data_IF_636006954906
#
_entry.id   IF_636006954906
#
_cell.length_a   1.000
_cell.length_b   1.000
_cell.length_c   1.000
_cell.angle_alpha   90.00
_cell.angle_beta   90.00
_cell.angle_gamma   90.00
#
_symmetry.space_group_name_H-M   'P 1'
#
loop_
_entity.id
_entity.type
_entity.pdbx_description
1 polymer ?
#
# COMPACT_ATOMS: atom_id res chain seq x y z
N UNK A 1 6.29 -17.60 8.38
CA UNK A 1 5.62 -16.64 7.03
C UNK A 1 6.15 -16.72 5.78
N UNK A 2 5.59 -16.68 4.87
CA UNK A 2 5.54 -16.80 3.15
C UNK A 2 5.97 -15.78 2.91
N UNK A 3 7.08 -15.54 1.94
CA UNK A 3 7.38 -13.82 1.19
C UNK A 3 7.25 -14.33 -0.17
N UNK A 4 6.91 -13.90 -0.93
CA UNK A 4 6.54 -13.45 -2.27
C UNK A 4 6.54 -12.04 -2.59
N UNK A 5 7.83 -12.30 -3.26
CA UNK A 5 8.60 -10.71 -4.10
C UNK A 5 7.47 -10.51 -5.12
N UNK A 6 6.64 -9.29 -5.27
CA UNK A 6 6.34 -9.18 -5.76
C UNK A 6 7.06 -8.78 -7.56
N UNK A 7 6.30 -8.02 -8.68
CA UNK A 7 7.08 -7.36 -9.76
C UNK A 7 7.52 -6.26 -9.22
N UNK A 8 6.90 -5.84 -8.52
CA UNK A 8 7.97 -4.24 -7.78
C UNK A 8 8.91 -4.61 -6.88
N UNK A 9 9.88 -3.73 -7.17
CA UNK A 9 10.92 -4.63 -6.48
C UNK A 9 11.23 -4.22 -4.68
N UNK A 10 10.94 -5.14 -4.18
CA UNK A 10 11.25 -4.53 -2.40
C UNK A 10 9.64 -4.93 -2.02
N UNK A 11 8.73 -4.80 -2.92
CA UNK A 11 7.19 -4.77 -2.63
C UNK A 11 7.48 -6.39 -2.09
N UNK A 12 6.35 -7.22 -1.52
CA UNK A 12 6.29 -8.58 -1.11
C UNK A 12 4.64 -8.87 -0.35
N UNK A 13 4.36 -9.76 -1.44
CA UNK A 13 2.80 -10.62 -0.59
C UNK A 13 3.12 -11.33 0.26
N UNK A 14 2.69 -11.12 1.63
CA UNK A 14 3.05 -11.89 2.84
C UNK A 14 1.78 -12.63 3.28
N UNK A 15 1.82 -14.39 3.44
CA UNK A 15 1.10 -15.03 3.29
C UNK A 15 1.15 -16.00 4.87
N UNK A 16 0.26 -16.47 5.35
CA UNK A 16 0.12 -17.11 6.57
C UNK A 16 1.01 -18.26 6.53
N UNK A 17 2.16 -18.57 6.91
CA UNK A 17 1.76 -20.06 7.60
C UNK A 17 1.09 -20.41 9.30
N UNK A 18 -0.02 -21.34 8.66
CA UNK A 18 -0.48 -21.98 8.92
C UNK A 18 0.02 -22.89 10.18
N UNK A 19 -0.66 -22.90 11.67
CA UNK A 19 -0.32 -24.01 12.62
C UNK A 19 -2.20 -24.64 12.91
N UNK A 20 -2.25 -25.69 11.93
CA UNK A 20 -3.98 -25.93 12.67
C UNK A 20 -3.81 -27.26 13.72
N UNK A 21 -5.46 -27.05 14.11
CA UNK A 21 -5.96 -27.90 15.31
C UNK A 21 -7.13 -28.07 14.90
N UNK A 22 -8.22 -27.99 16.11
CA UNK A 22 -9.59 -28.54 16.32
C UNK A 22 -9.93 -27.12 16.94
N UNK A 23 -8.98 -26.28 17.50
CA UNK A 23 -9.03 -24.58 17.43
C UNK A 23 -9.49 -23.69 16.54
N UNK A 24 -9.08 -24.26 15.49
CA UNK A 24 -8.51 -22.92 14.30
C UNK A 24 -6.78 -23.38 13.74
N UNK A 25 -6.40 -21.83 13.60
CA UNK A 25 -5.13 -22.02 13.36
C UNK A 25 -4.58 -21.08 14.40
N UNK A 26 -3.33 -21.23 14.39
CA UNK A 26 -2.26 -20.08 15.02
C UNK A 26 -1.46 -19.84 14.32
N UNK A 27 -0.93 -18.60 13.73
CA UNK A 27 -0.07 -18.10 12.60
C UNK A 27 0.80 -16.99 13.24
N UNK A 28 1.93 -16.44 12.88
CA UNK A 28 2.59 -15.49 12.69
C UNK A 28 2.25 -14.26 11.58
N UNK A 29 1.91 -13.13 12.13
CA UNK A 29 1.31 -11.95 11.19
C UNK A 29 2.39 -11.52 10.74
N UNK A 30 3.01 -11.24 11.90
CA UNK A 30 4.92 -10.33 11.82
C UNK A 30 5.78 -10.96 12.44
N UNK A 31 7.09 -11.13 12.16
CA UNK A 31 8.28 -11.88 12.69
C UNK A 31 9.60 -11.09 12.35
N UNK A 32 10.01 -9.82 13.25
CA UNK A 32 10.85 -9.12 13.06
C UNK A 32 12.20 -9.73 12.00
N UNK A 33 12.46 -11.35 12.87
CA UNK A 33 13.89 -11.77 11.82
C UNK A 33 13.75 -12.27 11.01
N UNK A 34 12.42 -11.92 10.68
CA UNK A 34 12.04 -13.35 9.07
C UNK A 34 12.00 -11.35 7.82
N UNK A 35 11.24 -9.98 8.65
CA UNK A 35 11.22 -8.99 7.92
C UNK A 35 12.80 -8.76 7.63
N UNK A 36 13.75 -8.95 8.60
CA UNK A 36 15.27 -8.80 8.78
C UNK A 36 16.44 -9.14 7.70
N UNK A 37 15.83 -10.92 7.90
CA UNK A 37 15.95 -11.72 6.32
C UNK A 37 15.99 -11.79 5.61
N UNK A 38 14.82 -10.73 4.91
CA UNK A 38 14.40 -10.39 3.94
C UNK A 38 15.17 -9.05 3.36
N UNK A 39 16.06 -8.42 4.06
CA UNK A 39 16.28 -7.00 3.90
C UNK A 39 15.14 -5.90 4.23
N UNK A 40 14.24 -6.47 4.48
CA UNK A 40 12.79 -5.35 4.69
C UNK A 40 13.41 -5.01 6.29
N UNK A 41 12.28 -3.23 6.17
CA UNK A 41 12.49 -2.61 7.44
C UNK A 41 11.69 -3.22 8.36
N UNK A 42 12.02 -3.94 9.44
CA UNK A 42 11.55 -4.56 10.73
C UNK A 42 10.94 -3.29 11.71
N UNK A 43 11.03 -1.90 11.47
CA UNK A 43 10.51 -0.88 12.47
C UNK A 43 9.29 -1.21 12.53
N UNK A 44 8.18 -0.66 13.64
CA UNK A 44 6.96 -0.56 13.58
C UNK A 44 6.60 0.45 14.86
N UNK A 45 6.38 1.57 14.82
CA UNK A 45 6.34 2.91 14.93
C UNK A 45 4.97 2.94 15.45
N UNK A 46 4.14 2.53 14.48
CA UNK A 46 2.58 3.03 14.88
C UNK A 46 2.03 1.72 13.97
N UNK A 47 0.27 1.45 14.63
CA UNK A 47 -0.28 0.53 13.64
C UNK A 47 -1.55 1.50 13.78
N UNK A 48 -2.62 1.13 12.83
CA UNK A 48 -3.41 1.84 12.29
C UNK A 48 -4.69 0.76 11.89
N UNK A 49 -5.89 1.12 12.26
CA UNK A 49 -7.04 0.51 11.73
C UNK A 49 -8.33 1.66 10.63
N UNK A 50 -8.56 1.06 9.72
CA UNK A 50 -9.32 2.06 9.03
C UNK A 50 -10.72 0.91 8.82
N UNK A 51 -11.78 1.55 9.47
CA UNK A 51 -13.00 0.76 9.05
C UNK A 51 -14.29 1.85 7.85
N UNK A 52 -14.24 1.00 7.24
CA UNK A 52 -15.59 0.82 5.93
C UNK A 52 -16.64 0.41 6.27
N UNK A 53 -17.69 0.75 6.06
CA UNK A 53 -19.36 -0.05 6.15
C UNK A 53 -19.50 0.50 4.81
N UNK A 54 -19.04 0.73 3.86
CA UNK A 54 -19.59 0.69 2.15
C UNK A 54 -18.55 0.11 1.44
N UNK A 55 -18.81 -1.25 0.57
CA UNK A 55 -17.92 -1.63 -0.56
C UNK A 55 -17.68 -0.20 -1.76
N UNK A 56 -16.89 -0.47 -2.01
CA UNK A 56 -16.56 0.72 -3.07
C UNK A 56 -15.68 2.03 -2.59
N UNK A 57 -15.79 1.85 -1.62
CA UNK A 57 -14.77 2.94 -0.60
C UNK A 57 -13.25 2.82 -0.95
N UNK A 58 -12.87 4.14 -1.30
CA UNK A 58 -11.37 4.42 -2.08
C UNK A 58 -10.92 5.04 -0.92
N UNK A 59 -9.51 4.57 -0.49
CA UNK A 59 -8.87 6.01 0.42
C UNK A 59 -7.49 5.68 -0.79
N UNK A 60 -6.77 6.59 -0.70
CA UNK A 60 -5.38 7.22 -1.32
C UNK A 60 -5.47 7.92 -2.43
N UNK A 61 -4.44 8.25 -3.46
CA UNK A 61 -3.10 7.47 -3.06
C UNK A 61 -2.29 8.04 -2.38
N UNK A 62 -1.72 7.39 -1.39
CA UNK A 62 -0.96 8.65 -0.20
C UNK A 62 0.78 7.72 0.00
N UNK A 63 0.92 8.66 0.40
CA UNK A 63 3.08 8.50 0.72
C UNK A 63 2.94 10.10 1.31
N UNK A 64 4.49 9.52 2.01
CA UNK A 64 5.63 10.44 2.90
C UNK A 64 6.72 10.82 2.01
N UNK A 65 7.21 12.05 1.81
CA UNK A 65 8.26 12.20 1.39
C UNK A 65 9.74 12.50 2.29
N UNK A 66 10.50 12.08 2.10
CA UNK A 66 12.02 12.54 2.72
C UNK A 66 11.81 13.80 3.53
N UNK A 67 12.31 13.46 5.16
CA UNK A 67 13.26 12.39 5.25
C UNK A 67 12.20 11.65 6.05
N UNK A 68 10.50 11.65 5.97
CA UNK A 68 9.68 10.57 6.51
C UNK A 68 9.09 9.50 6.00
N UNK A 69 9.85 9.09 4.89
CA UNK A 69 9.41 8.07 3.86
C UNK A 69 8.99 6.91 4.68
N UNK A 70 7.72 5.98 4.51
CA UNK A 70 7.67 5.09 5.40
C UNK A 70 7.59 4.10 4.85
N UNK A 71 7.66 2.41 5.52
CA UNK A 71 6.88 1.30 5.11
C UNK A 71 5.74 1.30 5.52
N UNK A 72 4.82 0.57 4.76
CA UNK A 72 3.56 -0.44 5.31
C UNK A 72 3.55 -1.91 5.34
N UNK A 73 3.00 -2.43 6.43
CA UNK A 73 2.39 -3.89 6.24
C UNK A 73 0.72 -3.70 6.21
N UNK A 74 0.08 -4.36 5.19
CA UNK A 74 -1.03 -3.63 5.08
C UNK A 74 -2.11 -5.19 4.69
N UNK A 75 -3.09 -5.25 6.06
CA UNK A 75 -3.89 -6.36 6.49
C UNK A 75 -5.56 -6.14 6.11
N UNK A 76 -6.35 -6.87 5.37
CA UNK A 76 -7.64 -7.04 5.67
C UNK A 76 -8.24 -8.05 6.33
N UNK A 77 -8.82 -7.48 8.09
CA UNK A 77 -8.86 -8.62 8.86
C UNK A 77 -10.74 -8.81 9.28
N UNK A 78 -11.50 -7.96 7.93
CA UNK A 78 -13.13 -8.40 7.96
C UNK A 78 -13.21 -7.60 6.74
N UNK A 79 -13.97 -8.77 5.98
CA UNK A 79 -14.06 -8.21 4.02
C UNK A 79 -12.86 -8.44 3.28
N UNK A 80 -13.07 -7.25 2.43
CA UNK A 80 -12.19 -7.51 1.43
C UNK A 80 -12.04 -6.30 1.01
N UNK A 81 -10.40 -6.00 0.64
CA UNK A 81 -9.86 -4.73 -0.29
C UNK A 81 -9.20 -5.27 -0.95
N UNK A 82 -9.05 -4.10 -2.85
CA UNK A 82 -8.53 -4.25 -3.65
C UNK A 82 -7.29 -3.41 -3.34
N UNK A 83 -5.99 -3.54 -2.68
CA UNK A 83 -4.80 -2.93 -2.08
C UNK A 83 -4.10 -2.81 -3.40
N UNK A 84 -3.52 -1.33 -3.64
CA UNK A 84 -2.77 -0.98 -4.87
C UNK A 84 -1.64 -0.26 -4.33
N UNK A 85 -0.37 -0.37 -4.83
CA UNK A 85 1.01 0.18 -4.19
C UNK A 85 1.19 0.80 -6.27
N UNK A 86 2.13 1.96 -5.83
CA UNK A 86 2.50 2.20 -7.04
C UNK A 86 4.16 3.15 -6.56
N UNK A 87 5.28 2.40 -7.34
CA UNK A 87 6.78 3.00 -7.43
C UNK A 87 6.28 4.26 -7.71
N UNK A 88 7.04 4.83 -6.33
CA UNK A 88 7.71 6.16 -6.94
C UNK A 88 9.14 6.46 -7.10
N UNK A 89 9.88 5.49 -6.66
CA UNK A 89 11.43 6.05 -6.68
C UNK A 89 12.11 6.14 -8.04
N UNK A 90 12.67 7.04 -8.13
CA UNK A 90 13.44 7.67 -9.30
C UNK A 90 14.48 6.64 -10.31
N UNK A 91 15.30 5.97 -9.26
CA UNK A 91 15.93 5.06 -9.54
C UNK A 91 15.57 3.87 -9.68
N UNK A 92 14.59 3.48 -9.20
CA UNK A 92 13.71 2.40 -9.94
C UNK A 92 13.62 1.56 -10.79
N UNK A 93 13.90 0.41 -11.49
CA UNK A 93 13.73 -0.78 -12.90
C UNK A 93 12.26 -0.40 -12.60
N UNK A 94 11.52 -0.44 -11.51
CA UNK A 94 9.61 -0.34 -11.29
C UNK A 94 9.44 0.87 -11.16
N UNK A 95 9.92 1.84 -11.58
CA UNK A 95 9.45 3.49 -11.54
C UNK A 95 8.40 3.42 -12.23
N UNK A 96 7.17 4.33 -11.65
CA UNK A 96 5.82 4.61 -12.23
C UNK A 96 5.02 2.99 -12.67
N UNK A 97 5.25 1.94 -12.03
CA UNK A 97 4.48 0.85 -12.49
C UNK A 97 3.58 0.75 -11.06
N UNK A 98 2.64 0.02 -11.11
CA UNK A 98 1.73 -0.50 -9.89
C UNK A 98 0.88 -1.62 -10.06
N UNK A 99 0.89 -2.38 -9.28
CA UNK A 99 0.08 -3.71 -8.79
C UNK A 99 -0.73 -2.86 -7.64
N UNK A 100 -2.00 -4.45 -7.89
CA UNK A 100 -3.24 -4.60 -7.05
C UNK A 100 -3.14 -6.23 -6.47
N UNK A 101 -3.16 -6.24 -5.45
CA UNK A 101 -3.47 -7.25 -4.61
C UNK A 101 -4.85 -7.60 -3.67
N UNK A 102 -5.44 -8.65 -3.97
CA UNK A 102 -6.27 -8.51 -3.14
C UNK A 102 -6.27 -9.40 -1.83
N UNK A 103 -6.62 -8.38 -0.80
CA UNK A 103 -6.59 -8.75 0.40
C UNK A 103 -7.90 -9.03 1.04
N UNK A 104 -7.92 -10.29 1.92
CA UNK A 104 -9.30 -10.21 2.47
C UNK A 104 -9.16 -11.25 3.71
N UNK A 105 -10.32 -11.17 4.55
CA UNK A 105 -10.36 -11.75 6.17
C UNK A 105 -10.22 -13.34 5.76
N UNK A 106 -10.60 -13.91 4.69
CA UNK A 106 -10.45 -14.82 4.01
C UNK A 106 -8.95 -15.70 3.69
N UNK A 107 -8.71 -14.84 3.20
CA UNK A 107 -7.58 -15.14 2.17
C UNK A 107 -6.14 -14.97 3.27
N UNK A 108 -6.05 -14.26 4.20
CA UNK A 108 -5.30 -13.76 4.95
C UNK A 108 -3.59 -12.95 4.38
N UNK A 109 -3.84 -12.55 3.24
CA UNK A 109 -2.52 -12.08 2.61
C UNK A 109 -2.03 -10.45 2.85
N UNK A 110 -1.13 -10.36 2.94
CA UNK A 110 -0.75 -8.87 3.50
C UNK A 110 0.56 -8.25 2.87
N UNK A 111 -0.01 -6.93 2.58
CA UNK A 111 0.96 -6.71 1.84
C UNK A 111 2.09 -5.72 2.01
N UNK A 112 3.21 -5.98 1.80
CA UNK A 112 4.37 -4.97 2.45
C UNK A 112 4.59 -3.90 1.08
N UNK A 113 4.28 -2.39 1.64
CA UNK A 113 4.95 -1.54 0.60
C UNK A 113 6.11 -1.10 1.40
N UNK A 114 7.06 -0.58 0.60
CA UNK A 114 8.53 -0.43 0.68
C UNK A 114 8.22 1.59 0.64
N UNK A 115 9.20 1.90 1.34
CA UNK A 115 9.40 3.46 1.47
C UNK A 115 9.71 4.35 0.14
N UNK A 116 9.05 4.92 -0.53
CA UNK A 116 8.97 5.57 -1.95
C UNK A 116 8.39 5.19 -2.83
N UNK A 117 7.43 4.25 -2.50
CA UNK A 117 5.75 4.10 -2.61
C UNK A 117 4.50 5.20 -2.08
N UNK A 118 3.81 5.08 -3.82
CA UNK A 118 2.11 5.64 -2.82
C UNK A 118 1.24 4.35 -2.66
N UNK A 119 0.44 4.28 -1.66
CA UNK A 119 -0.30 3.10 -1.31
C UNK A 119 -1.73 3.86 -1.39
N UNK A 120 -2.94 3.10 -1.82
CA UNK A 120 -4.09 3.15 -1.74
C UNK A 120 -5.22 1.63 -1.64
N UNK A 121 -6.52 2.07 -1.42
CA UNK A 121 -7.31 0.77 -1.48
C UNK A 121 -8.78 0.71 -2.22
N UNK A 122 -9.58 0.09 -2.73
CA UNK A 122 -10.87 -0.01 -2.82
C UNK A 122 -11.27 -0.98 -2.05
N UNK A 123 -12.34 -0.77 -0.79
CA UNK A 123 -13.56 -1.82 -0.14
C UNK A 123 -13.61 -2.45 -1.34
N UNK A 124 -13.65 -3.77 -1.65
CA UNK A 124 -14.93 -4.64 -2.23
C UNK A 124 -15.91 -5.57 -1.87
N UNK A 125 -16.30 -5.41 -0.05
CA UNK A 125 -17.23 -5.71 0.58
C UNK A 125 -17.97 -4.70 1.29
N UNK A 126 -18.87 -4.34 1.85
CA UNK A 126 -19.36 -3.47 2.92
C UNK A 126 -18.63 -4.07 4.62
N UNK A 127 -18.78 -2.96 5.19
CA UNK A 127 -18.56 -3.48 6.07
C UNK A 127 -17.21 -4.08 6.89
N UNK A 128 -15.77 -3.31 5.99
CA UNK A 128 -14.47 -3.87 5.24
C UNK A 128 -13.80 -3.15 6.41
N UNK A 129 -12.38 -4.22 7.37
CA UNK A 129 -11.56 -3.58 8.19
C UNK A 129 -10.14 -3.88 7.75
N UNK A 130 -9.36 -2.23 7.45
CA UNK A 130 -7.85 -2.68 7.16
C UNK A 130 -7.36 -2.27 8.08
N UNK A 131 -6.17 -3.13 8.55
CA UNK A 131 -5.03 -2.65 9.12
C UNK A 131 -3.67 -2.34 9.07
N UNK A 132 -2.82 -1.52 9.91
CA UNK A 132 -1.25 -1.21 9.01
C UNK A 132 -0.69 -1.00 10.04
N UNK A 133 0.46 -1.75 9.87
CA UNK A 133 1.82 -1.29 10.74
C UNK A 133 2.54 -0.34 10.01
N UNK A 134 3.33 0.32 10.63
CA UNK A 134 3.78 1.56 9.48
C UNK A 134 5.27 1.86 10.36
N UNK A 135 6.61 2.19 9.45
CA UNK A 135 7.26 2.14 10.05
C UNK A 135 8.08 3.41 10.91
N UNK A 136 6.89 4.68 10.64
CA UNK A 136 7.48 5.85 11.15
C UNK A 136 6.21 6.38 11.07
N UNK A 137 6.70 7.87 12.26
CA UNK A 137 5.39 8.34 13.07
C UNK A 137 4.54 9.53 11.83
N UNK A 138 3.08 9.65 11.71
CA UNK A 138 2.50 10.21 11.24
C UNK A 138 3.50 11.65 11.69
N UNK A 139 3.77 12.64 10.05
CA UNK A 139 4.31 13.54 10.08
C UNK A 139 3.39 15.11 9.73
N UNK A 140 2.67 15.80 9.87
CA UNK A 140 1.43 16.27 9.68
C UNK A 140 2.58 16.93 8.46
N UNK A 141 2.48 17.59 7.23
CA UNK A 141 2.96 18.21 5.94
C UNK A 141 3.97 17.45 4.78
N UNK A 142 4.41 16.25 5.87
CA UNK A 142 5.46 15.42 5.24
C UNK A 142 4.74 14.42 4.03
N UNK A 143 3.00 13.87 4.49
CA UNK A 143 2.47 13.32 3.51
C UNK A 143 1.97 14.00 2.19
N UNK A 144 2.26 13.05 1.35
CA UNK A 144 1.18 13.72 -0.15
C UNK A 144 0.93 12.86 -0.52
N UNK A 145 -0.02 13.43 -1.55
CA UNK A 145 -0.83 12.09 -2.21
C UNK A 145 -1.00 12.39 -4.00
N UNK A 146 -1.51 11.66 -4.78
CA UNK A 146 -1.42 11.56 -6.01
C UNK A 146 -3.59 11.21 -6.09
N UNK A 147 -3.63 11.65 -7.14
CA UNK A 147 -4.68 11.23 -7.98
C UNK A 147 -5.12 10.12 -8.58
N UNK A 148 -6.18 9.07 -7.52
CA UNK A 148 -6.81 7.60 -7.63
C UNK A 148 -6.53 6.97 -9.16
N UNK A 149 -7.30 8.27 -10.30
CA UNK A 149 -7.53 7.82 -11.29
C UNK A 149 -6.79 8.92 -12.21
N UNK A 150 -5.41 8.79 -11.71
CA UNK A 150 -4.16 9.54 -13.08
C UNK A 150 -4.11 9.25 -14.13
N UNK A 151 -4.17 9.11 -15.33
CA UNK A 151 -3.98 8.89 -16.24
C UNK A 151 -2.22 8.50 -16.51
N UNK A 152 -1.27 8.49 -15.76
CA UNK A 152 -0.11 8.49 -15.92
C UNK A 152 0.37 6.93 -15.00
N UNK A 153 -0.11 6.60 -14.55
CA UNK A 153 -0.80 5.28 -13.85
C UNK A 153 -1.68 4.81 -14.43
N UNK A 154 -3.16 5.08 -14.91
CA UNK A 154 -3.76 4.55 -15.46
C UNK A 154 -3.92 2.92 -14.84
N UNK A 155 -4.15 2.88 -13.13
CA UNK A 155 -5.02 1.75 -12.58
C UNK A 155 -6.10 1.10 -12.80
N UNK A 156 -6.02 0.16 -13.33
CA UNK A 156 -7.39 -0.62 -13.16
C UNK A 156 -7.86 -1.23 -12.10
N UNK A 157 -8.94 -0.18 -11.53
CA UNK A 157 -9.94 -0.24 -10.36
C UNK A 157 -10.97 -1.57 -10.16
N UNK A 158 -11.34 -2.41 -9.68
CA UNK A 158 -12.19 -3.48 -10.24
C UNK A 158 -13.61 -3.02 -10.17
N UNK A 159 -13.78 -1.75 -9.20
CA UNK A 159 -15.26 -0.75 -9.49
C UNK A 159 -14.54 0.31 -9.84
N UNK A 160 -16.36 0.77 -9.74
CA UNK A 160 -16.30 2.33 -9.70
C UNK A 160 -16.07 2.46 -8.19
N UNK A 161 -15.59 3.87 -8.05
CA UNK A 161 -15.17 4.65 -6.16
C UNK A 161 -16.74 4.89 -5.98
N UNK A 162 -17.64 4.67 -4.68
CA UNK A 162 -18.67 4.82 -4.26
C UNK A 162 -18.68 6.00 -3.35
N UNK A 163 -17.60 5.86 -2.57
CA UNK A 163 -17.40 6.57 -1.44
C UNK A 163 -15.75 6.60 -1.71
N UNK A 164 -15.20 8.37 -1.86
CA UNK A 164 -14.42 8.65 -1.58
C UNK A 164 -13.94 10.42 -0.90
N UNK A 165 -13.19 10.47 0.15
CA UNK A 165 -12.63 11.84 0.56
C UNK A 165 -12.67 13.12 0.02
N UNK A 166 -13.22 14.16 0.28
CA UNK A 166 -12.83 15.77 -0.23
C UNK A 166 -11.13 15.67 -0.72
N UNK A 167 -10.48 15.23 0.23
CA UNK A 167 -9.07 15.18 0.87
C UNK A 167 -8.20 13.88 -0.78
N UNK A 168 -8.97 12.91 -0.53
CA UNK A 168 -8.40 12.14 -1.88
C UNK A 168 -8.72 12.78 -3.10
N UNK A 169 -9.94 13.54 -3.11
CA UNK A 169 -10.33 13.86 -4.88
C UNK A 169 -9.57 14.68 -5.05
N UNK A 170 -9.05 15.75 -4.29
CA UNK A 170 -8.53 16.98 -4.37
C UNK A 170 -6.86 16.58 -4.70
N UNK A 171 -6.34 15.64 -4.75
CA UNK A 171 -4.84 15.29 -4.84
C UNK A 171 -4.62 15.67 -6.07
N UNK A 172 -3.17 16.19 -6.17
CA UNK A 172 -3.02 16.38 -7.73
C UNK A 172 -2.99 15.61 -8.82
N UNK A 173 -2.48 15.69 -10.29
CA UNK A 173 -2.21 14.64 -10.70
C UNK A 173 -0.73 14.19 -10.63
N UNK A 174 -0.23 13.07 -10.94
CA UNK A 174 1.80 12.91 -10.67
C UNK A 174 2.32 13.88 -12.05
N UNK A 175 2.87 14.40 -11.69
CA UNK A 175 4.40 15.28 -12.32
C UNK A 175 5.63 15.02 -12.25
N UNK A 176 6.35 14.24 -13.26
CA UNK A 176 7.10 13.60 -13.38
C UNK A 176 8.24 14.61 -13.66
N UNK A 177 9.26 14.98 -12.41
CA UNK A 177 10.04 16.02 -12.35
C UNK A 177 11.55 15.45 -13.04
N UNK A 178 11.82 14.04 -13.67
CA UNK A 178 12.82 13.63 -14.37
C UNK A 178 12.16 14.29 -15.88
N UNK A 179 11.04 14.31 -16.14
CA UNK A 179 10.82 14.62 -17.52
C UNK A 179 10.77 16.47 -17.75
N UNK A 180 10.36 16.71 -16.79
CA UNK A 180 10.92 18.77 -16.81
C UNK A 180 12.19 18.90 -16.45
N UNK A 181 13.00 18.54 -16.14
CA UNK A 181 14.48 18.44 -15.81
C UNK A 181 15.50 18.57 -17.10
N UNK A 182 14.74 17.30 -18.16
CA UNK A 182 15.20 17.08 -19.15
C UNK A 182 14.74 18.07 -20.35
N UNK A 183 13.19 18.50 -19.91
CA UNK A 183 12.77 19.40 -20.85
C UNK A 183 12.99 21.10 -20.91
N UNK A 184 14.01 21.25 -19.96
CA UNK A 184 14.95 22.39 -19.41
C UNK A 184 15.87 22.74 -19.99
N UNK A 185 16.58 21.56 -20.24
CA UNK A 185 18.20 21.42 -20.73
C UNK A 185 18.14 21.69 -22.15
N UNK A 186 16.64 21.60 -22.86
CA UNK A 186 16.56 21.65 -24.40
C UNK A 186 16.18 23.21 -24.71
N UNK A 187 16.60 24.09 -23.94
CA UNK A 187 15.79 25.44 -24.44
C UNK A 187 17.56 26.38 -24.26
#
# INVERSE_FOLDING_TARGET
MIFTETKLKGAYVLELKKIEDERGFFARSWCQHEMEAHGLTAKVSQTNVSFNPKKGTLRGMHYQVKPHEESKLVRCTRGAIFDVIIDLRPDSETYKQWLGVELSADNYKMLFVPEGFAHGYMTLEDETEATYQVSEFYTPGAEKGICWNDLAFNIQWPLEPVVISEKDQAHPGFVDEQAESKGKLLV
#
